data_IF_369214968399
#
_entry.id   IF_369214968399
#
_cell.length_a   1.000
_cell.length_b   1.000
_cell.length_c   1.000
_cell.angle_alpha   90.00
_cell.angle_beta   90.00
_cell.angle_gamma   90.00
#
_symmetry.space_group_name_H-M   'P 1'
#
loop_
_entity.id
_entity.type
_entity.pdbx_description
1 polymer ?
#
# COMPACT_ATOMS: atom_id res chain seq x y z
N UNK A 1 41.21 -12.37 7.54
CA UNK A 1 39.86 -13.21 6.44
C UNK A 1 38.80 -12.56 5.73
N UNK A 2 39.22 -11.35 5.56
CA UNK A 2 38.36 -9.84 4.86
C UNK A 2 38.68 -9.77 3.81
N UNK A 3 37.98 -10.81 2.91
CA UNK A 3 38.44 -10.45 0.99
C UNK A 3 37.35 -11.89 0.87
N UNK A 4 36.16 -11.49 1.11
CA UNK A 4 35.08 -13.07 0.16
C UNK A 4 33.67 -12.53 0.36
N UNK A 5 32.76 -12.42 -0.90
CA UNK A 5 31.68 -11.68 -1.51
C UNK A 5 31.12 -13.44 -1.16
N UNK A 6 30.69 -13.60 0.41
CA UNK A 6 29.82 -15.06 0.61
C UNK A 6 28.70 -14.77 -0.27
N UNK A 7 28.48 -15.86 -0.13
CA UNK A 7 27.03 -16.71 -0.78
C UNK A 7 26.31 -16.14 0.03
N UNK A 8 24.72 -16.24 -0.38
CA UNK A 8 23.42 -15.60 0.57
C UNK A 8 23.69 -17.10 1.44
N UNK A 9 23.81 -18.59 1.11
CA UNK A 9 23.78 -19.72 1.39
C UNK A 9 25.33 -20.05 2.67
N UNK A 10 26.42 -18.88 2.45
CA UNK A 10 27.57 -18.44 3.18
C UNK A 10 27.32 -18.21 4.22
N UNK A 11 26.24 -16.92 4.05
CA UNK A 11 26.07 -15.73 4.70
C UNK A 11 25.16 -16.39 6.02
N UNK A 12 23.95 -17.03 5.61
CA UNK A 12 22.78 -17.84 6.31
C UNK A 12 23.85 -18.74 7.01
N UNK A 13 24.23 -19.76 6.61
CA UNK A 13 25.28 -20.86 7.32
C UNK A 13 26.53 -20.32 8.16
N UNK A 14 27.07 -19.09 8.41
CA UNK A 14 28.08 -18.25 9.40
C UNK A 14 26.55 -17.99 10.10
N UNK A 15 25.77 -17.53 10.07
CA UNK A 15 24.68 -16.56 10.70
C UNK A 15 24.18 -17.66 12.28
N UNK A 16 24.15 -19.02 11.35
CA UNK A 16 23.38 -20.31 12.44
C UNK A 16 24.92 -20.45 12.75
N UNK A 17 25.95 -20.56 12.76
CA UNK A 17 27.00 -20.68 13.49
C UNK A 17 27.48 -19.65 14.80
N UNK A 18 26.62 -18.56 14.72
CA UNK A 18 27.04 -17.53 15.52
C UNK A 18 27.38 -16.60 15.41
N UNK A 19 28.25 -16.60 13.85
CA UNK A 19 29.55 -15.68 13.13
C UNK A 19 28.56 -14.58 12.95
N UNK A 20 29.34 -13.31 13.15
CA UNK A 20 29.22 -12.00 12.85
C UNK A 20 29.13 -12.38 11.11
N UNK A 21 28.00 -11.79 10.74
CA UNK A 21 27.37 -11.69 9.32
C UNK A 21 27.15 -10.04 8.95
N UNK A 22 27.62 -8.99 8.19
CA UNK A 22 27.06 -8.01 7.64
C UNK A 22 26.06 -7.95 6.91
N UNK A 23 24.90 -7.56 6.99
CA UNK A 23 23.64 -7.62 6.25
C UNK A 23 23.34 -6.48 5.35
N UNK A 24 24.27 -5.76 5.84
CA UNK A 24 24.33 -4.15 4.91
C UNK A 24 24.55 -4.28 3.28
N UNK A 25 24.73 -5.62 2.95
CA UNK A 25 25.44 -5.97 1.85
C UNK A 25 23.85 -5.98 0.71
N UNK A 26 23.13 -6.49 1.38
CA UNK A 26 21.98 -6.88 0.66
C UNK A 26 21.26 -5.73 0.43
N UNK A 27 21.04 -4.90 -0.35
CA UNK A 27 20.34 -3.80 -0.68
C UNK A 27 19.29 -3.67 -0.80
N UNK A 28 19.21 -4.72 -2.15
CA UNK A 28 17.91 -4.47 -3.06
C UNK A 28 16.65 -5.19 -2.36
N UNK A 29 15.16 -5.48 -2.55
CA UNK A 29 14.18 -6.12 -1.90
C UNK A 29 14.48 -7.12 -2.44
N UNK A 30 15.29 -7.63 -3.56
CA UNK A 30 15.31 -9.15 -3.96
C UNK A 30 16.17 -9.38 -3.56
N UNK A 31 17.35 -8.75 -3.05
CA UNK A 31 18.37 -9.54 -2.22
C UNK A 31 18.10 -9.78 -1.13
N UNK A 32 17.36 -9.23 -0.36
CA UNK A 32 16.49 -9.39 1.09
C UNK A 32 15.92 -10.54 1.27
N UNK A 33 15.11 -10.66 -0.15
CA UNK A 33 14.04 -11.64 -0.05
C UNK A 33 14.79 -13.59 -0.39
N UNK A 34 15.43 -13.29 -1.02
CA UNK A 34 16.87 -14.26 -1.43
C UNK A 34 16.85 -15.18 0.39
N UNK A 35 17.91 -13.69 0.58
CA UNK A 35 18.29 -14.48 2.20
C UNK A 35 17.26 -14.57 3.16
N UNK A 36 16.29 -13.93 3.12
CA UNK A 36 15.00 -14.60 4.01
C UNK A 36 14.74 -16.24 3.52
N UNK A 37 14.55 -16.21 2.29
CA UNK A 37 14.09 -17.85 1.88
C UNK A 37 15.06 -18.61 2.48
N UNK A 38 16.77 -18.13 1.67
CA UNK A 38 17.77 -19.14 2.49
C UNK A 38 17.41 -19.45 3.58
N UNK A 39 17.49 -18.46 5.03
CA UNK A 39 17.05 -18.36 6.04
C UNK A 39 15.81 -19.53 6.18
N UNK A 40 14.90 -19.63 5.88
CA UNK A 40 13.78 -20.45 6.24
C UNK A 40 14.20 -21.84 5.38
N UNK A 41 14.65 -21.99 4.55
CA UNK A 41 15.48 -23.03 4.42
C UNK A 41 16.31 -23.87 4.91
N UNK A 42 17.16 -22.74 5.78
CA UNK A 42 17.58 -23.51 6.62
C UNK A 42 17.02 -24.44 8.11
N UNK A 43 15.75 -23.80 8.16
CA UNK A 43 15.13 -23.62 9.34
C UNK A 43 15.67 -23.27 11.04
N UNK A 44 16.27 -22.32 10.76
CA UNK A 44 16.85 -21.86 12.09
C UNK A 44 16.24 -20.72 12.24
N UNK A 45 15.27 -20.56 13.17
CA UNK A 45 14.56 -19.42 13.73
C UNK A 45 15.60 -18.48 14.19
N UNK A 46 16.60 -18.56 15.14
CA UNK A 46 17.24 -17.54 15.22
C UNK A 46 18.17 -16.50 13.98
N UNK A 47 18.44 -17.18 12.90
CA UNK A 47 18.99 -16.38 11.31
C UNK A 47 17.48 -16.19 10.79
N UNK A 48 16.81 -16.77 10.76
CA UNK A 48 15.15 -15.83 10.74
C UNK A 48 14.44 -14.84 11.05
N UNK A 49 14.95 -14.83 12.28
CA UNK A 49 14.91 -13.70 13.18
C UNK A 49 15.93 -12.42 13.15
N UNK A 50 16.95 -12.93 12.87
CA UNK A 50 18.22 -11.81 12.59
C UNK A 50 17.76 -10.84 11.58
N UNK A 51 17.43 -12.03 10.40
CA UNK A 51 17.14 -11.03 8.65
C UNK A 51 15.76 -10.70 8.90
N UNK A 52 14.73 -10.71 9.44
CA UNK A 52 13.30 -10.07 9.42
C UNK A 52 13.74 -8.82 10.65
N UNK A 53 14.64 -8.76 11.41
CA UNK A 53 14.73 -7.11 12.14
C UNK A 53 15.75 -6.68 11.52
N UNK A 54 16.42 -7.12 10.15
CA UNK A 54 17.17 -6.09 9.47
C UNK A 54 16.16 -5.71 8.49
N UNK A 55 15.29 -6.77 7.60
CA UNK A 55 14.25 -6.11 6.82
C UNK A 55 13.31 -5.22 7.62
N UNK A 56 12.46 -5.15 8.73
CA UNK A 56 12.03 -4.38 9.29
C UNK A 56 13.09 -3.08 9.94
N UNK A 57 14.38 -3.30 9.82
CA UNK A 57 14.82 -1.72 9.82
C UNK A 57 14.92 -1.16 8.26
N UNK A 58 15.07 -1.73 7.46
CA UNK A 58 15.45 -1.35 5.45
C UNK A 58 14.03 -1.19 5.24
N UNK A 59 13.39 -1.70 5.18
CA UNK A 59 12.06 -1.62 4.59
C UNK A 59 10.88 -1.10 5.09
N UNK A 60 9.84 -0.13 4.35
CA UNK A 60 8.61 0.14 4.97
C UNK A 60 7.68 -1.25 5.27
N UNK A 61 6.93 -0.70 6.26
CA UNK A 61 6.09 -2.02 6.42
C UNK A 61 5.44 -2.32 6.06
N UNK A 62 4.71 -1.81 4.75
CA UNK A 62 3.59 -2.46 3.88
C UNK A 62 4.45 -3.30 3.21
N UNK A 63 5.73 -2.74 2.72
CA UNK A 63 6.44 -3.87 1.68
C UNK A 63 6.58 -5.26 2.59
N UNK A 64 7.34 -4.64 3.65
CA UNK A 64 7.88 -6.05 4.55
C UNK A 64 6.25 -7.08 4.77
N UNK A 65 5.35 -6.45 4.91
CA UNK A 65 3.82 -7.32 5.34
C UNK A 65 3.16 -7.93 4.54
N UNK A 66 3.74 -7.32 3.24
CA UNK A 66 3.45 -7.88 1.83
C UNK A 66 4.06 -9.09 1.64
N UNK A 67 5.31 -8.78 1.85
CA UNK A 67 6.79 -10.24 1.33
C UNK A 67 6.12 -11.41 2.61
N UNK A 68 5.61 -11.24 3.85
CA UNK A 68 5.87 -12.18 4.56
C UNK A 68 4.57 -12.73 4.55
N UNK A 69 3.22 -12.01 4.35
CA UNK A 69 1.81 -12.73 3.89
C UNK A 69 2.34 -14.12 3.07
N UNK A 70 3.01 -13.99 1.80
CA UNK A 70 3.19 -15.30 1.22
C UNK A 70 4.38 -16.32 2.06
N UNK A 71 5.17 -16.17 3.01
CA UNK A 71 5.67 -16.78 3.76
C UNK A 71 5.46 -16.67 5.04
N UNK A 72 4.40 -17.99 5.35
CA UNK A 72 4.21 -17.93 6.56
C UNK A 72 4.89 -18.37 7.88
N UNK A 73 5.90 -19.36 7.30
CA UNK A 73 7.32 -19.45 8.42
C UNK A 73 7.76 -18.34 8.78
N UNK A 74 8.00 -17.17 7.82
CA UNK A 74 8.71 -15.82 8.46
C UNK A 74 7.87 -14.78 9.12
N UNK A 75 6.26 -15.05 8.61
CA UNK A 75 5.23 -14.15 9.47
C UNK A 75 5.52 -15.09 10.89
N UNK A 76 5.05 -16.10 11.13
CA UNK A 76 4.95 -16.39 12.49
C UNK A 76 6.06 -15.95 13.55
N UNK A 77 7.64 -16.45 12.63
CA UNK A 77 8.63 -15.78 13.32
C UNK A 77 8.47 -14.24 13.96
N UNK A 78 8.08 -13.34 12.87
CA UNK A 78 7.37 -12.11 12.95
C UNK A 78 6.98 -11.70 14.10
N UNK A 79 5.53 -12.40 14.16
CA UNK A 79 4.86 -11.81 15.31
C UNK A 79 5.43 -12.46 16.43
N UNK A 80 5.71 -13.85 16.72
CA UNK A 80 6.79 -13.64 17.64
C UNK A 80 7.29 -12.54 18.30
N UNK A 81 8.26 -13.00 17.38
CA UNK A 81 9.18 -11.43 17.68
C UNK A 81 8.65 -10.12 18.39
N UNK A 82 7.61 -9.53 17.63
CA UNK A 82 6.99 -8.58 17.90
C UNK A 82 6.28 -8.74 19.01
N UNK A 83 5.99 -9.97 19.26
CA UNK A 83 5.87 -10.18 20.77
C UNK A 83 6.60 -9.98 21.87
N UNK A 84 7.28 -10.70 21.70
CA UNK A 84 8.58 -10.60 23.06
C UNK A 84 9.37 -9.39 23.32
N UNK A 85 9.42 -8.50 21.82
CA UNK A 85 9.13 -6.64 21.97
C UNK A 85 8.53 -6.11 22.58
N UNK A 86 7.24 -6.63 22.55
CA UNK A 86 6.44 -5.76 23.02
C UNK A 86 6.42 -4.29 22.36
N UNK A 87 6.19 -5.13 20.58
CA UNK A 87 6.00 -3.72 19.66
C UNK A 87 4.60 -3.86 19.36
N UNK A 88 3.61 -3.79 20.18
CA UNK A 88 2.13 -3.55 19.86
C UNK A 88 1.59 -3.19 18.53
N UNK A 89 2.36 -1.23 18.52
CA UNK A 89 1.85 -0.81 17.28
C UNK A 89 2.00 -1.42 16.33
N UNK A 90 3.31 -1.97 16.11
CA UNK A 90 3.79 -2.91 14.64
C UNK A 90 2.71 -4.00 14.69
N UNK A 91 2.44 -4.78 15.46
CA UNK A 91 1.85 -6.05 15.55
C UNK A 91 0.37 -6.02 15.22
N UNK A 92 -0.12 -4.68 15.78
CA UNK A 92 -1.40 -4.09 15.59
C UNK A 92 -1.95 -3.54 13.80
N UNK A 93 -1.27 -3.52 13.39
CA UNK A 93 -0.49 -2.74 12.38
C UNK A 93 -0.37 -4.36 11.30
N UNK A 94 0.52 -5.02 12.03
CA UNK A 94 0.12 -5.85 10.75
C UNK A 94 -0.90 -6.91 10.78
N UNK A 95 -1.44 -6.91 12.09
CA UNK A 95 -3.20 -7.85 11.93
C UNK A 95 -4.15 -7.16 11.08
N UNK A 96 -4.26 -5.85 11.13
CA UNK A 96 -4.89 -4.81 10.19
C UNK A 96 -4.41 -5.05 8.87
N UNK A 97 -3.52 -5.25 8.16
CA UNK A 97 -2.68 -5.09 7.00
C UNK A 97 -3.37 -6.58 6.73
N UNK A 98 -3.11 -7.72 7.40
CA UNK A 98 -3.82 -9.15 6.61
C UNK A 98 -5.31 -9.43 6.85
N UNK A 99 -5.92 -8.52 7.77
CA UNK A 99 -7.43 -8.81 8.29
C UNK A 99 -7.73 -8.06 6.64
N UNK A 100 -7.15 -6.90 6.50
CA UNK A 100 -8.63 -6.12 5.72
C UNK A 100 -7.95 -6.46 4.00
N UNK A 101 -7.27 -6.83 3.52
CA UNK A 101 -6.81 -7.09 2.30
C UNK A 101 -8.33 -8.29 2.20
N UNK A 102 -8.21 -9.35 2.68
CA UNK A 102 -8.88 -10.20 3.19
C UNK A 102 -10.58 -10.01 2.83
N UNK A 103 -10.94 -9.53 3.84
CA UNK A 103 -12.24 -9.16 4.13
C UNK A 103 -12.71 -8.55 3.00
N UNK A 104 -12.09 -7.15 2.72
CA UNK A 104 -12.48 -6.74 2.05
C UNK A 104 -12.81 -7.24 0.61
N UNK A 105 -11.72 -8.53 0.18
CA UNK A 105 -11.87 -9.32 -1.07
C UNK A 105 -13.08 -10.53 -1.38
N UNK A 106 -13.42 -11.01 0.22
CA UNK A 106 -14.52 -11.74 0.49
C UNK A 106 -15.91 -11.34 0.09
N UNK A 107 -15.64 -10.21 0.58
CA UNK A 107 -17.10 -9.11 0.69
C UNK A 107 -17.32 -9.21 -0.58
N UNK A 108 -16.43 -8.37 -1.32
CA UNK A 108 -16.76 -7.90 -2.66
C UNK A 108 -17.17 -9.25 -3.69
N UNK A 109 -16.57 -10.73 -3.71
CA UNK A 109 -16.69 -11.43 -4.81
C UNK A 109 -18.39 -11.96 -4.48
N UNK A 110 -18.64 -11.73 -2.99
CA UNK A 110 -19.99 -12.11 -2.63
C UNK A 110 -21.18 -10.90 -3.33
N UNK A 111 -20.60 -9.62 -3.31
CA UNK A 111 -21.65 -8.53 -3.64
C UNK A 111 -21.46 -8.44 -5.57
N UNK A 112 -20.34 -8.93 -5.96
CA UNK A 112 -20.23 -9.08 -7.42
C UNK A 112 -21.31 -10.46 -7.89
N UNK A 113 -21.49 -11.27 -6.75
CA UNK A 113 -21.94 -12.93 -7.43
C UNK A 113 -23.73 -11.93 -7.16
N UNK A 114 -23.83 -11.44 -6.23
CA UNK A 114 -25.36 -10.47 -6.34
C UNK A 114 -25.84 -9.71 -7.17
N UNK A 115 -24.67 -9.56 -8.23
CA UNK A 115 -24.88 -8.68 -9.37
C UNK A 115 -25.38 -7.55 -8.72
N UNK A 116 -24.73 -6.63 -7.84
CA UNK A 116 -24.74 -5.21 -7.20
C UNK A 116 -23.99 -4.46 -8.60
N UNK A 117 -24.91 -3.48 -8.71
CA UNK A 117 -24.83 -2.90 -10.37
C UNK A 117 -23.36 -2.05 -10.70
N UNK A 118 -22.71 -1.55 -9.71
CA UNK A 118 -21.50 -1.11 -9.52
C UNK A 118 -20.23 -2.27 -10.28
N UNK A 119 -20.47 -3.49 -10.04
CA UNK A 119 -19.34 -4.55 -10.15
C UNK A 119 -19.53 -4.84 -11.63
N UNK A 120 -21.55 -4.69 -11.94
CA UNK A 120 -21.63 -5.18 -13.48
C UNK A 120 -21.17 -3.92 -14.77
N UNK A 121 -21.27 -2.64 -14.01
CA UNK A 121 -20.53 -1.52 -14.67
C UNK A 121 -18.99 -1.67 -15.09
N UNK A 122 -18.21 -1.58 -13.95
CA UNK A 122 -16.80 -1.49 -13.42
C UNK A 122 -16.82 -3.16 -13.19
N UNK A 123 -16.58 -4.31 -14.45
CA UNK A 123 -16.13 -5.95 -13.34
C UNK A 123 -14.48 -5.78 -13.05
N UNK A 124 -14.41 -6.19 -12.01
CA UNK A 124 -13.18 -6.53 -11.23
C UNK A 124 -12.23 -7.09 -12.02
N UNK A 125 -11.19 -6.82 -12.29
CA UNK A 125 -10.09 -7.46 -13.16
C UNK A 125 -9.37 -8.71 -12.64
N UNK A 126 -8.79 -8.47 -11.24
CA UNK A 126 -7.90 -8.92 -10.84
C UNK A 126 -8.80 -9.00 -8.66
N UNK A 127 -8.18 -9.85 -8.45
CA UNK A 127 -8.41 -10.22 -7.14
C UNK A 127 -7.57 -8.54 -5.68
N UNK A 128 -7.87 -8.23 -5.30
CA UNK A 128 -7.59 -7.10 -4.55
C UNK A 128 -6.38 -7.91 -3.55
N UNK A 129 -6.58 -9.33 -3.35
CA UNK A 129 -5.49 -10.14 -2.10
C UNK A 129 -3.92 -9.20 -2.83
N UNK A 130 -3.26 -9.17 -1.63
CA UNK A 130 -1.65 -8.79 -1.76
C UNK A 130 -1.21 -7.61 -2.69
N UNK A 131 -2.50 -6.83 -2.89
CA UNK A 131 -2.05 -5.16 -3.90
C UNK A 131 -1.64 -4.33 -2.67
N UNK A 132 -0.51 -3.66 -3.40
CA UNK A 132 -0.29 -2.77 -2.28
C UNK A 132 -1.09 -1.80 -2.39
N UNK A 133 -0.78 -1.26 -0.88
CA UNK A 133 -2.19 -0.33 -0.19
C UNK A 133 -2.75 0.85 -1.43
N UNK A 134 -1.95 1.71 -1.85
CA UNK A 134 -2.21 2.89 -3.27
C UNK A 134 -3.09 1.80 -3.80
N UNK A 135 -3.37 0.82 -4.13
CA UNK A 135 -4.05 0.43 -5.48
C UNK A 135 -5.17 -0.53 -4.71
N UNK A 136 -5.22 -1.21 -3.23
CA UNK A 136 -6.09 -1.01 -2.42
C UNK A 136 -7.05 0.53 -1.72
N UNK A 137 -6.62 1.01 -1.40
CA UNK A 137 -7.22 2.76 -1.76
C UNK A 137 -7.86 3.20 -3.03
N UNK A 138 -7.30 2.78 -3.97
CA UNK A 138 -7.47 3.39 -5.79
C UNK A 138 -8.96 2.09 -5.54
N UNK A 139 -9.03 0.98 -5.69
CA UNK A 139 -9.72 0.33 -5.60
C UNK A 139 -10.89 0.39 -4.49
N UNK A 140 -10.55 0.75 -3.11
CA UNK A 140 -12.15 1.37 -2.42
C UNK A 140 -12.45 2.84 -2.98
N UNK A 141 -11.67 3.79 -3.52
CA UNK A 141 -12.18 4.93 -4.18
C UNK A 141 -13.08 4.71 -5.29
N UNK A 142 -13.16 3.05 -6.01
CA UNK A 142 -13.37 2.96 -7.37
C UNK A 142 -15.30 2.53 -6.18
N UNK A 143 -15.40 1.25 -5.65
CA UNK A 143 -16.19 0.65 -5.86
C UNK A 143 -17.23 1.25 -4.36
N UNK A 144 -16.19 1.77 -3.08
CA UNK A 144 -16.74 1.89 -1.95
C UNK A 144 -17.22 3.29 -1.65
N UNK A 145 -16.69 4.13 -2.39
CA UNK A 145 -16.25 5.86 -1.91
C UNK A 145 -17.35 6.59 -1.47
N UNK A 146 -18.66 6.45 -1.72
CA UNK A 146 -19.58 6.85 -0.93
C UNK A 146 -19.86 5.86 0.09
N UNK A 147 -19.14 5.27 1.13
CA UNK A 147 -19.48 4.36 2.18
C UNK A 147 -19.07 5.31 3.24
N UNK A 148 -20.04 4.98 4.42
CA UNK A 148 -19.59 5.69 5.47
C UNK A 148 -18.18 5.68 5.81
N UNK A 149 -17.77 6.40 6.91
CA UNK A 149 -16.24 6.07 7.27
C UNK A 149 -16.11 5.18 8.22
N UNK A 150 -17.23 5.06 9.27
CA UNK A 150 -17.32 3.61 9.74
C UNK A 150 -17.28 2.21 9.21
N UNK A 151 -17.76 2.47 7.99
CA UNK A 151 -17.22 1.03 7.16
C UNK A 151 -16.08 0.88 6.75
N UNK A 152 -15.60 -0.53 6.82
CA UNK A 152 -14.73 -1.14 6.78
C UNK A 152 -14.20 -1.10 5.10
N UNK A 153 -15.05 -0.95 4.16
CA UNK A 153 -14.34 -0.85 2.52
C UNK A 153 -14.36 0.57 2.48
N UNK A 154 -14.38 1.70 3.29
CA UNK A 154 -14.79 2.90 3.10
C UNK A 154 -13.33 3.87 2.69
N UNK A 155 -13.05 4.52 1.79
CA UNK A 155 -11.61 4.68 1.50
C UNK A 155 -11.33 5.85 2.40
N UNK A 156 -12.35 6.40 3.35
CA UNK A 156 -11.78 7.19 4.15
C UNK A 156 -11.44 6.98 5.31
N UNK A 157 -12.25 5.29 6.12
CA UNK A 157 -11.61 4.47 6.78
C UNK A 157 -10.09 4.08 6.77
N UNK A 158 -9.65 3.33 4.92
CA UNK A 158 -8.92 3.33 5.13
C UNK A 158 -7.29 4.32 5.23
N UNK A 159 -7.54 5.40 4.98
CA UNK A 159 -6.93 6.41 5.26
C UNK A 159 -6.53 6.75 6.81
N UNK A 160 -7.75 7.05 7.63
CA UNK A 160 -7.24 6.87 8.82
C UNK A 160 -6.54 5.77 9.52
N UNK A 161 -7.04 4.49 9.33
CA UNK A 161 -6.37 3.03 9.72
C UNK A 161 -4.73 2.92 9.52
N UNK A 162 -4.40 3.22 8.08
CA UNK A 162 -3.16 3.03 7.79
C UNK A 162 -2.29 4.38 7.58
N UNK A 163 -3.29 5.60 8.51
CA UNK A 163 -2.59 6.64 8.57
C UNK A 163 -1.98 7.35 7.21
N UNK A 164 -2.85 6.94 5.82
CA UNK A 164 -2.11 7.66 4.40
C UNK A 164 -2.22 8.91 4.48
N UNK A 165 -0.77 9.38 4.02
CA UNK A 165 -0.71 10.72 3.63
C UNK A 165 -1.81 11.26 2.67
N UNK A 166 -2.46 12.73 3.09
CA UNK A 166 -3.50 13.46 2.39
C UNK A 166 -3.79 13.70 0.86
N UNK A 167 -2.09 14.03 0.36
CA UNK A 167 -2.11 13.70 -0.65
C UNK A 167 -1.93 12.70 -1.57
N UNK A 168 -1.27 11.84 -0.94
CA UNK A 168 -1.79 10.45 -1.74
C UNK A 168 -3.29 9.94 -1.54
N UNK A 169 -4.15 10.25 -0.64
CA UNK A 169 -5.16 9.72 -0.53
C UNK A 169 -6.14 10.87 -1.43
N UNK A 170 -5.60 11.79 -1.96
CA UNK A 170 -6.28 12.74 -2.43
C UNK A 170 -5.72 12.71 -4.15
N UNK A 171 -4.86 12.83 -4.70
CA UNK A 171 -4.46 11.62 -5.53
C UNK A 171 -5.04 10.47 -6.31
N UNK A 172 -5.40 9.29 -5.66
CA UNK A 172 -5.48 7.98 -5.98
C UNK A 172 -7.20 8.70 -5.79
N UNK A 173 -7.87 9.07 -5.01
CA UNK A 173 -9.45 8.96 -4.92
C UNK A 173 -9.55 9.86 -6.29
N UNK A 174 -8.85 10.94 -6.92
CA UNK A 174 -9.21 11.63 -8.04
C UNK A 174 -9.36 10.96 -9.43
N UNK A 175 -7.88 10.02 -9.18
CA UNK A 175 -7.37 9.23 -10.58
C UNK A 175 -8.82 7.76 -10.53
N UNK A 176 -8.97 7.58 -9.59
CA UNK A 176 -10.42 6.21 -9.47
C UNK A 176 -11.63 6.96 -9.45
N UNK A 177 -11.69 8.31 -9.28
CA UNK A 177 -13.46 9.04 -9.91
C UNK A 177 -13.36 9.52 -10.96
N UNK A 178 -12.51 9.99 -11.36
CA UNK A 178 -12.09 10.39 -13.06
C UNK A 178 -12.19 9.24 -13.67
N UNK A 179 -11.41 8.00 -13.11
CA UNK A 179 -11.97 7.16 -13.94
C UNK A 179 -13.06 6.27 -14.25
N UNK A 180 -14.01 6.34 -13.56
CA UNK A 180 -15.33 6.68 -13.22
C UNK A 180 -16.51 8.05 -14.11
N UNK A 181 -15.96 8.72 -14.43
CA UNK A 181 -16.49 9.71 -14.50
C UNK A 181 -17.96 10.63 -13.61
N UNK A 182 -16.84 10.56 -12.25
CA UNK A 182 -17.77 10.86 -11.06
C UNK A 182 -17.37 12.21 -10.74
N UNK A 183 -18.07 13.22 -11.81
CA UNK A 183 -17.57 14.67 -11.61
C UNK A 183 -17.70 15.28 -10.56
N UNK A 184 -18.97 15.39 -9.83
CA UNK A 184 -19.77 15.63 -8.08
C UNK A 184 -18.36 14.96 -7.62
N UNK A 185 -17.97 13.33 -7.11
CA UNK A 185 -17.70 13.73 -6.19
C UNK A 185 -15.93 14.31 -6.11
N UNK A 186 -15.88 14.53 -7.42
CA UNK A 186 -14.35 15.41 -7.87
C UNK A 186 -14.61 16.55 -7.25
N UNK A 187 -15.36 17.43 -7.63
CA UNK A 187 -16.25 19.03 -7.63
C UNK A 187 -16.06 19.13 -6.12
N UNK A 188 -16.82 17.36 -5.32
CA UNK A 188 -16.55 17.73 -3.81
C UNK A 188 -15.36 17.22 -3.36
N UNK A 189 -14.41 16.52 -4.28
CA UNK A 189 -13.05 16.58 -2.97
C UNK A 189 -12.61 18.14 -3.26
N UNK A 190 -13.02 18.76 -4.22
CA UNK A 190 -12.06 20.30 -4.43
C UNK A 190 -12.84 21.20 -3.62
N UNK A 191 -14.11 20.95 -2.75
CA UNK A 191 -14.76 22.15 -2.47
C UNK A 191 -14.29 22.15 -0.99
N UNK A 192 -14.15 20.80 -0.41
CA UNK A 192 -13.36 20.91 1.26
C UNK A 192 -12.42 21.81 1.37
N UNK A 193 -12.25 22.68 2.00
CA UNK A 193 -11.18 23.62 2.26
C UNK A 193 -9.56 23.32 1.88
N UNK A 194 -9.11 22.34 1.27
CA UNK A 194 -8.05 22.03 1.14
C UNK A 194 -7.37 22.41 -0.37
N UNK A 195 -7.70 22.75 -1.10
CA UNK A 195 -7.39 23.21 -2.65
C UNK A 195 -7.39 24.27 -2.60
N UNK A 196 -6.73 25.68 -1.65
CA UNK A 196 -6.11 27.09 -1.79
C UNK A 196 -5.03 27.16 -2.30
N UNK A 197 -3.88 26.41 -1.79
CA UNK A 197 -2.28 26.34 -1.98
C UNK A 197 -1.51 26.18 -3.18
N UNK A 198 -0.62 26.85 -3.98
CA UNK A 198 -0.06 26.57 -4.92
C UNK A 198 0.41 24.86 -4.90
N UNK A 199 0.70 24.32 -3.97
CA UNK A 199 0.90 22.78 -4.21
C UNK A 199 -0.19 21.96 -4.88
N UNK A 200 -1.35 22.20 -4.63
CA UNK A 200 -2.33 21.48 -4.90
C UNK A 200 -2.91 22.08 -6.40
N UNK A 201 -2.30 23.20 -7.03
CA UNK A 201 -2.79 23.48 -8.66
C UNK A 201 -1.65 22.81 -9.07
N UNK A 202 -0.21 22.22 -8.52
CA UNK A 202 0.92 21.91 -9.02
C UNK A 202 0.78 20.15 -9.51
N UNK A 203 -0.52 20.02 -9.01
CA UNK A 203 -0.56 18.37 -8.76
C UNK A 203 -1.70 18.02 -9.56
N UNK A 204 -2.46 19.06 -9.77
CA UNK A 204 -3.55 19.10 -10.87
C UNK A 204 -2.94 18.90 -11.73
N UNK A 205 -1.86 19.91 -12.25
CA UNK A 205 -1.02 19.80 -13.76
C UNK A 205 -0.25 18.32 -13.99
N UNK A 206 0.35 17.86 -12.56
CA UNK A 206 0.65 16.77 -12.79
C UNK A 206 -0.32 15.37 -13.16
N UNK A 207 -1.17 15.78 -12.55
CA UNK A 207 -2.96 14.76 -13.17
C UNK A 207 -3.10 14.74 -14.48
N UNK A 208 -3.17 16.43 -14.55
CA UNK A 208 -3.29 16.28 -16.01
C UNK A 208 -2.76 16.17 -17.01
N UNK A 209 -1.17 16.31 -16.90
CA UNK A 209 -0.34 15.63 -17.73
C UNK A 209 -0.72 13.85 -18.03
N UNK A 210 -1.07 13.22 -17.17
CA UNK A 210 -1.65 11.68 -17.45
C UNK A 210 -2.72 11.51 -18.27
N UNK A 211 -3.67 12.54 -18.39
CA UNK A 211 -4.77 12.51 -19.64
C UNK A 211 -4.59 12.53 -20.80
N UNK A 212 -5.58 11.60 -21.20
CA UNK A 212 -5.53 11.76 -23.14
C UNK A 212 -5.91 12.90 -23.66
N UNK A 213 -5.17 13.76 -24.02
CA UNK A 213 -5.46 15.01 -24.56
C UNK A 213 -6.48 15.23 -25.30
N UNK A 214 -7.51 16.64 -24.69
CA UNK A 214 -8.58 16.43 -24.96
C UNK A 214 -9.83 15.69 -24.53
N UNK A 215 -9.79 15.18 -23.49
CA UNK A 215 -10.29 14.61 -22.68
C UNK A 215 -11.33 15.23 -21.75
N UNK A 216 -12.19 15.14 -21.62
CA UNK A 216 -13.39 15.65 -20.52
C UNK A 216 -12.85 16.06 -19.41
N UNK A 217 -11.85 14.63 -19.01
CA UNK A 217 -11.13 14.90 -17.53
C UNK A 217 -10.43 16.07 -17.70
N UNK A 218 -9.30 16.45 -19.18
CA UNK A 218 -8.47 17.00 -18.87
C UNK A 218 -9.16 18.98 -18.76
N UNK A 219 -10.12 18.61 -19.59
CA UNK A 219 -11.04 20.02 -19.99
C UNK A 219 -11.59 20.60 -18.66
N UNK A 220 -12.28 19.46 -17.55
CA UNK A 220 -12.71 19.84 -16.32
C UNK A 220 -11.32 20.14 -15.24
N UNK A 221 -9.92 19.83 -15.78
CA UNK A 221 -9.56 19.88 -14.77
C UNK A 221 -8.73 21.64 -15.29
N UNK A 222 -9.06 21.98 -16.52
CA UNK A 222 -8.47 23.00 -16.82
C UNK A 222 -9.52 24.14 -16.44
N UNK A 223 -10.79 23.87 -16.00
CA UNK A 223 -12.08 24.62 -16.05
C UNK A 223 -11.34 25.15 -14.25
N UNK A 224 -11.53 23.94 -13.52
CA UNK A 224 -11.05 23.93 -12.07
C UNK A 224 -9.60 25.11 -12.07
N UNK A 225 -8.74 24.51 -12.93
CA UNK A 225 -7.70 25.86 -12.37
C UNK A 225 -7.67 27.41 -13.61
N UNK A 226 -8.79 27.14 -13.89
CA UNK A 226 -8.80 28.54 -14.50
C UNK A 226 -9.70 29.42 -13.25
N UNK A 227 -10.94 28.90 -12.64
CA UNK A 227 -12.45 29.47 -11.70
C UNK A 227 -11.35 29.64 -10.09
N UNK A 228 -10.24 28.83 -10.20
CA UNK A 228 -9.18 29.47 -8.78
C UNK A 228 -8.57 30.97 -9.06
N UNK A 229 -7.88 31.18 -10.12
CA UNK A 229 -7.34 32.30 -10.40
C UNK A 229 -8.68 33.52 -10.15
N UNK A 230 -10.18 33.49 -10.36
CA UNK A 230 -10.65 34.78 -10.21
C UNK A 230 -11.01 34.93 -8.91
N UNK A 231 -10.69 34.31 -7.66
CA UNK A 231 -11.05 34.38 -6.39
C UNK A 231 -9.84 35.06 -5.31
N UNK A 232 -8.76 35.79 -6.58
CA UNK A 232 -8.02 36.26 -5.83
C UNK A 232 -7.86 37.96 -6.03
N UNK A 233 -8.72 38.58 -6.66
CA UNK A 233 -9.20 39.71 -6.73
C UNK A 233 -10.09 40.40 -6.44
#
# INVERSE_FOLDING_TARGET
DYSGEWSIEDSVRRMSKGKVCSLERFRSLKDKLKLLDEAIRLHDGNVITAVLIFMKKTLHSEILFRELKERQEALRHFIHFLKETEDQQLLMELFRYLEWTEELAVNDKHLEASGQDIFRKHPRKASLLFMPLVTTLFYSCIYHYTESEGTFSSPTNLRKTFKIPEKLYILTALAARAKLRAWHDIDALFTTKTYKDLKDRQQLMVYRCKLDRGSPEEDKIDMILSNTVLLQT
#
